data_IF_263464292284
#
_entry.id   IF_263464292284
#
_cell.length_a   1.000
_cell.length_b   1.000
_cell.length_c   1.000
_cell.angle_alpha   90.00
_cell.angle_beta   90.00
_cell.angle_gamma   90.00
#
_symmetry.space_group_name_H-M   'P 1'
#
loop_
_entity.id
_entity.type
_entity.pdbx_description
1 polymer ?
#
# COMPACT_ATOMS: atom_id res chain seq x y z
N UNK A 1 -3.06 -20.23 23.32
CA UNK A 1 -1.86 -19.92 23.47
C UNK A 1 -2.05 -18.63 22.01
N UNK A 2 -2.02 -17.37 22.29
CA UNK A 2 -2.03 -16.36 21.31
C UNK A 2 -0.93 -16.43 20.25
N UNK A 3 -1.86 -15.80 19.20
CA UNK A 3 -1.04 -15.78 17.93
C UNK A 3 -0.27 -14.06 17.93
N UNK A 4 1.15 -14.45 17.31
CA UNK A 4 1.67 -12.82 17.52
C UNK A 4 1.11 -12.14 16.49
N UNK A 5 1.02 -10.64 17.38
CA UNK A 5 0.41 -9.64 16.27
C UNK A 5 1.37 -8.95 15.13
N UNK A 6 0.64 -9.26 14.09
CA UNK A 6 1.39 -8.63 12.76
C UNK A 6 1.59 -7.45 13.11
N UNK A 7 2.72 -6.50 12.87
CA UNK A 7 3.50 -5.02 12.93
C UNK A 7 2.35 -4.40 11.80
N UNK A 8 1.55 -3.31 11.54
CA UNK A 8 1.24 -2.22 10.19
C UNK A 8 2.88 -2.26 9.67
N UNK A 9 2.52 -1.74 8.44
CA UNK A 9 3.39 -1.36 7.61
C UNK A 9 4.13 -0.24 8.31
N UNK A 10 3.22 1.07 8.75
CA UNK A 10 4.11 1.97 9.21
C UNK A 10 4.69 2.20 10.21
N UNK A 11 4.72 0.63 10.86
CA UNK A 11 5.44 0.25 12.55
C UNK A 11 6.70 -0.38 11.82
N UNK A 12 7.38 -0.62 10.42
CA UNK A 12 8.36 -1.34 10.15
C UNK A 12 9.66 -0.46 9.33
N UNK A 13 8.70 1.13 9.54
CA UNK A 13 9.87 2.38 9.25
C UNK A 13 9.88 2.96 10.31
N UNK A 14 10.83 3.67 10.12
CA UNK A 14 10.96 4.96 11.15
C UNK A 14 9.93 6.53 10.63
N UNK A 15 9.72 6.06 9.68
CA UNK A 15 8.90 7.52 9.26
C UNK A 15 8.28 6.94 8.21
N UNK A 16 6.65 6.78 7.84
CA UNK A 16 6.19 6.23 6.64
C UNK A 16 5.50 7.37 6.39
N UNK A 17 5.53 7.62 4.83
CA UNK A 17 6.03 6.72 3.99
C UNK A 17 7.73 7.23 3.44
N UNK A 18 8.35 8.02 4.07
CA UNK A 18 9.53 8.89 3.47
C UNK A 18 10.78 7.81 3.99
N UNK A 19 11.01 7.58 4.66
CA UNK A 19 12.18 6.35 4.96
C UNK A 19 11.71 4.66 4.70
N UNK A 20 12.77 4.27 4.08
CA UNK A 20 12.26 2.98 4.04
C UNK A 20 12.23 1.77 4.92
N UNK A 21 11.90 0.70 4.79
CA UNK A 21 11.86 -0.17 5.97
C UNK A 21 12.92 -1.31 5.27
N UNK A 22 13.38 -1.85 6.96
CA UNK A 22 14.42 -2.83 6.36
C UNK A 22 13.56 -4.36 6.50
N UNK A 23 12.57 -4.51 6.73
CA UNK A 23 11.98 -5.71 6.45
C UNK A 23 11.25 -5.60 5.00
N UNK A 24 11.78 -6.66 4.89
CA UNK A 24 11.08 -6.84 2.98
C UNK A 24 9.96 -6.44 2.97
N UNK A 25 9.05 -7.13 3.77
CA UNK A 25 7.48 -7.12 3.90
C UNK A 25 6.77 -5.61 3.70
N UNK A 26 7.44 -4.86 4.85
CA UNK A 26 7.27 -3.38 4.98
C UNK A 26 7.87 -2.38 4.03
N UNK A 27 8.46 -2.53 3.59
CA UNK A 27 9.11 -1.69 1.81
C UNK A 27 8.20 -2.21 1.18
N UNK A 28 7.93 -3.40 0.63
CA UNK A 28 7.15 -3.49 -0.36
C UNK A 28 5.58 -2.88 -0.42
N UNK A 29 5.25 -2.94 1.22
CA UNK A 29 3.98 -2.30 1.08
C UNK A 29 4.07 -0.78 1.12
N UNK A 30 5.41 -0.50 1.64
CA UNK A 30 6.05 1.30 1.62
C UNK A 30 5.99 1.98 -0.14
N UNK A 31 6.46 0.90 -1.11
CA UNK A 31 6.24 1.50 -2.22
C UNK A 31 5.17 1.04 -3.13
N UNK A 32 4.17 0.13 -2.41
CA UNK A 32 2.96 0.15 -2.69
C UNK A 32 2.07 1.15 -2.36
N UNK A 33 2.24 1.96 -1.29
CA UNK A 33 1.28 3.43 -0.94
C UNK A 33 1.94 4.07 -1.99
N UNK A 34 3.36 4.15 -2.24
CA UNK A 34 3.63 5.21 -2.50
C UNK A 34 3.63 5.51 -4.35
N UNK A 35 3.21 4.03 -4.90
CA UNK A 35 2.59 4.13 -6.02
C UNK A 35 1.07 4.22 -5.78
N UNK A 36 0.53 4.08 -5.48
CA UNK A 36 -0.76 4.24 -4.96
C UNK A 36 -1.43 5.62 -5.26
N UNK A 37 -0.45 6.39 -3.93
CA UNK A 37 -0.42 7.77 -4.30
C UNK A 37 0.07 8.37 -5.66
N UNK A 38 0.82 8.02 -6.52
CA UNK A 38 1.10 8.34 -7.68
C UNK A 38 0.28 8.32 -8.55
N UNK A 39 -0.68 6.99 -9.03
CA UNK A 39 -1.41 6.51 -9.44
C UNK A 39 -2.83 7.06 -9.82
N UNK A 40 -3.03 7.79 -8.06
CA UNK A 40 -4.32 8.52 -7.94
C UNK A 40 -4.40 9.71 -8.39
N UNK A 41 -3.10 10.19 -8.44
CA UNK A 41 -3.24 11.57 -9.47
C UNK A 41 -3.67 12.83 -9.23
N UNK A 42 -3.79 13.05 -8.06
CA UNK A 42 -4.48 14.36 -7.41
C UNK A 42 -6.05 14.28 -6.70
N UNK A 43 -6.26 12.47 -7.40
CA UNK A 43 -7.86 12.56 -6.95
C UNK A 43 -7.87 12.14 -5.59
N UNK A 44 -9.29 12.13 -5.11
CA UNK A 44 -9.36 12.50 -3.83
C UNK A 44 -9.49 10.75 -3.53
N UNK A 45 -9.61 10.79 -1.67
CA UNK A 45 -9.80 8.67 -1.72
C UNK A 45 -11.45 8.63 -2.01
N UNK A 46 -12.00 9.28 -1.93
CA UNK A 46 -13.19 9.31 -2.48
C UNK A 46 -13.47 8.48 -3.55
N UNK A 47 -12.86 9.66 -4.69
CA UNK A 47 -13.03 9.50 -5.86
C UNK A 47 -12.60 8.06 -6.10
N UNK A 48 -11.24 8.00 -5.45
CA UNK A 48 -10.65 7.09 -6.15
C UNK A 48 -11.44 5.62 -5.70
N UNK A 49 -11.87 5.58 -4.34
CA UNK A 49 -12.61 4.77 -4.11
C UNK A 49 -13.73 4.32 -5.22
N UNK A 50 -14.44 5.57 -5.94
CA UNK A 50 -15.77 5.17 -6.67
C UNK A 50 -15.03 4.54 -7.73
N UNK A 51 -13.64 5.14 -8.31
CA UNK A 51 -13.34 4.23 -9.61
C UNK A 51 -12.72 2.86 -9.50
N UNK A 52 -12.54 2.66 -8.49
CA UNK A 52 -11.74 1.33 -8.22
C UNK A 52 -12.60 0.39 -7.94
N UNK A 53 -13.34 0.78 -7.02
CA UNK A 53 -14.22 -0.31 -6.12
C UNK A 53 -14.12 -0.75 -5.03
N UNK A 54 -13.02 -0.07 -4.18
CA UNK A 54 -12.31 -0.41 -2.91
C UNK A 54 -12.61 0.42 -2.06
N UNK A 55 -13.01 -0.07 -0.53
CA UNK A 55 -13.60 0.99 0.11
C UNK A 55 -12.57 1.97 0.32
N UNK A 56 -13.46 3.12 0.74
CA UNK A 56 -12.32 4.65 1.02
C UNK A 56 -11.74 4.42 2.46
N UNK A 57 -12.43 3.73 3.19
CA UNK A 57 -11.52 3.36 4.50
C UNK A 57 -10.13 2.61 4.45
N UNK A 58 -10.49 0.97 3.26
CA UNK A 58 -9.12 0.68 2.88
C UNK A 58 -8.15 1.71 2.48
N UNK A 59 -8.40 2.51 1.11
CA UNK A 59 -7.37 3.22 0.23
C UNK A 59 -6.76 4.09 1.39
N UNK A 60 -7.35 4.64 2.33
CA UNK A 60 -7.11 5.52 3.44
C UNK A 60 -5.78 4.68 4.59
N UNK A 61 -6.35 3.36 4.78
CA UNK A 61 -5.40 2.59 5.58
C UNK A 61 -4.01 2.68 5.14
N UNK A 62 -4.24 1.96 3.77
CA UNK A 62 -3.31 1.67 3.25
C UNK A 62 -2.36 3.01 2.74
N UNK A 63 -2.77 3.78 2.28
CA UNK A 63 -2.08 5.24 2.21
C UNK A 63 -0.91 5.42 3.70
N UNK A 64 -1.91 5.43 4.90
CA UNK A 64 -1.43 5.80 5.90
C UNK A 64 -0.70 4.89 6.61
N UNK A 65 -0.57 3.33 6.15
CA UNK A 65 0.48 2.45 6.44
C UNK A 65 0.24 1.46 7.50
N UNK A 66 -1.14 1.72 8.01
CA UNK A 66 -1.66 0.95 9.17
C UNK A 66 -2.21 -0.31 8.50
N UNK A 67 -2.28 -0.77 7.15
CA UNK A 67 -2.98 -2.18 7.14
C UNK A 67 -2.36 -2.39 5.28
N UNK A 68 -1.93 -3.86 6.06
CA UNK A 68 -1.43 -4.83 4.45
C UNK A 68 -2.84 -4.08 3.62
N UNK A 69 -1.99 -4.27 2.26
CA UNK A 69 -3.28 -4.38 1.15
C UNK A 69 -3.09 -5.89 0.73
N UNK A 70 -4.53 -6.87 0.55
CA UNK A 70 -4.28 -8.23 0.16
C UNK A 70 -4.37 -8.38 -1.65
N UNK A 71 -4.18 -9.78 -1.70
CA UNK A 71 -4.49 -9.57 -3.23
C UNK A 71 -5.83 -9.06 -3.92
N UNK A 72 -6.87 -9.16 -3.42
CA UNK A 72 -8.43 -8.79 -4.29
C UNK A 72 -8.43 -7.36 -4.14
N UNK A 73 -7.71 -6.41 -3.07
CA UNK A 73 -7.39 -4.91 -2.90
C UNK A 73 -6.27 -5.14 -4.22
N UNK A 74 -5.26 -5.54 -3.83
CA UNK A 74 -3.90 -4.80 -5.30
C UNK A 74 -4.86 -5.18 -6.40
N UNK A 75 -5.67 -5.98 -6.85
CA UNK A 75 -5.82 -6.25 -8.03
C UNK A 75 -6.90 -5.22 -8.50
N UNK A 76 -8.06 -5.04 -7.34
CA UNK A 76 -9.58 -3.91 -7.65
C UNK A 76 -8.42 -2.42 -8.15
N UNK A 77 -7.50 -2.11 -7.00
CA UNK A 77 -6.93 -0.89 -7.61
C UNK A 77 -6.07 -0.70 -9.04
N UNK A 78 -5.38 -1.61 -8.90
CA UNK A 78 -4.34 -1.91 -10.28
C UNK A 78 -5.61 -1.58 -11.72
N UNK A 79 -6.51 -2.18 -11.55
CA UNK A 79 -7.41 -2.42 -12.53
C UNK A 79 -8.30 -1.40 -12.88
N UNK A 80 -8.80 -0.73 -11.27
CA UNK A 80 -9.71 0.46 -11.94
C UNK A 80 -8.59 2.00 -12.42
N UNK A 81 -7.49 1.67 -11.66
CA UNK A 81 -6.59 2.74 -11.91
C UNK A 81 -5.88 2.54 -13.11
N UNK A 82 -5.69 1.40 -13.57
CA UNK A 82 -5.27 1.10 -15.07
C UNK A 82 -3.52 1.40 -14.48
N UNK A 83 -3.10 0.57 -13.83
CA UNK A 83 -1.44 1.11 -13.58
C UNK A 83 -0.48 0.23 -12.53
N UNK A 84 -0.07 -0.42 -12.60
CA UNK A 84 0.92 -1.57 -11.99
C UNK A 84 1.38 -1.03 -10.40
N UNK A 85 0.98 -1.38 -9.68
CA UNK A 85 1.26 -1.23 -8.14
C UNK A 85 1.46 -1.93 -7.36
N UNK A 86 2.08 -3.21 -7.57
CA UNK A 86 2.86 -4.10 -6.71
C UNK A 86 4.03 -3.59 -7.32
N UNK A 87 5.17 -3.79 -6.56
CA UNK A 87 6.68 -3.67 -6.73
C UNK A 87 7.25 -4.41 -6.81
N UNK A 88 6.73 -6.28 -6.51
CA UNK A 88 7.47 -7.38 -6.99
C UNK A 88 8.66 -7.70 -5.94
N UNK A 89 9.34 -8.35 -6.64
CA UNK A 89 10.35 -8.58 -5.58
C UNK A 89 11.51 -7.62 -5.51
N UNK A 90 11.77 -7.06 -4.37
CA UNK A 90 12.90 -6.14 -4.66
C UNK A 90 14.16 -6.92 -3.98
N UNK A 91 15.24 -6.08 -4.83
CA UNK A 91 16.52 -6.39 -5.48
C UNK A 91 17.24 -5.83 -4.48
N UNK A 92 18.27 -6.07 -3.53
CA UNK A 92 19.20 -4.81 -2.66
C UNK A 92 20.16 -4.46 -3.93
N UNK A 93 20.94 -5.72 -4.65
CA UNK A 93 21.57 -4.58 -5.82
C UNK A 93 21.02 -4.08 -7.21
N UNK A 94 20.47 -3.96 -7.08
CA UNK A 94 19.67 -2.90 -8.26
C UNK A 94 19.76 -1.21 -8.15
#
# INVERSE_FOLDING_TARGET
MSRPVRRSPRELTESWPDMPAVDPSGEVARRFAENLRKAMDGRSHRATAELTGVNYSTIQSILSGRAWPDLYTIAKLEAGLNAPLWPGLLRSDE
#
